data_IF_626255904489
#
_entry.id   IF_626255904489
#
_cell.length_a   1.000
_cell.length_b   1.000
_cell.length_c   1.000
_cell.angle_alpha   90.00
_cell.angle_beta   90.00
_cell.angle_gamma   90.00
#
_symmetry.space_group_name_H-M   'P 1'
#
loop_
_entity.id
_entity.type
_entity.pdbx_description
1 polymer ?
#
# COMPACT_ATOMS: atom_id res chain seq x y z
N UNK A 1 4.62 -6.42 -1.63
CA UNK A 1 4.45 -8.17 -1.93
C UNK A 1 3.58 -8.67 -1.43
N UNK A 2 2.42 -9.44 -2.25
CA UNK A 2 1.40 -10.27 -1.49
C UNK A 2 1.68 -11.37 -1.52
N UNK A 3 2.96 -11.76 -1.68
CA UNK A 3 3.48 -13.14 -1.62
C UNK A 3 3.57 -13.93 -0.19
N UNK A 4 2.67 -14.38 1.08
CA UNK A 4 3.09 -14.65 2.22
C UNK A 4 3.71 -15.99 2.31
N UNK A 5 5.06 -16.15 1.08
CA UNK A 5 5.79 -17.41 1.31
C UNK A 5 7.35 -16.64 1.38
N UNK A 6 7.13 -15.50 1.07
CA UNK A 6 8.62 -14.59 0.49
C UNK A 6 8.73 -14.24 1.86
N UNK A 7 10.34 -13.75 2.18
CA UNK A 7 10.63 -13.03 2.77
C UNK A 7 10.63 -11.74 2.94
N UNK A 8 10.22 -11.26 1.52
CA UNK A 8 9.59 -9.79 1.36
C UNK A 8 8.23 -9.44 1.37
N UNK A 9 7.66 -10.64 2.15
CA UNK A 9 6.10 -10.88 2.31
C UNK A 9 5.79 -8.93 3.09
N UNK A 10 4.93 -8.72 2.16
CA UNK A 10 4.35 -6.93 3.41
C UNK A 10 5.66 -5.76 3.27
N UNK A 11 6.53 -6.40 2.05
CA UNK A 11 7.58 -5.14 1.80
C UNK A 11 7.42 -4.72 0.29
N UNK A 12 8.09 -3.55 0.17
CA UNK A 12 8.06 -3.08 -0.83
C UNK A 12 9.69 -3.36 -1.77
N UNK A 13 9.43 -3.93 -3.17
CA UNK A 13 10.08 -4.74 -3.55
C UNK A 13 10.52 -3.99 -5.13
N UNK A 14 11.60 -4.34 -6.14
CA UNK A 14 11.32 -3.70 -7.32
C UNK A 14 11.19 -4.77 -8.08
N UNK A 15 10.39 -5.00 -9.05
CA UNK A 15 10.06 -5.77 -9.84
C UNK A 15 11.18 -6.09 -10.95
N UNK A 16 11.93 -5.42 -11.25
CA UNK A 16 13.66 -5.74 -11.75
C UNK A 16 14.68 -5.91 -11.57
N UNK A 17 14.71 -6.11 -10.03
CA UNK A 17 15.90 -6.61 -9.33
C UNK A 17 15.56 -7.72 -7.84
N UNK A 18 14.42 -7.71 -7.62
CA UNK A 18 13.97 -8.12 -6.51
C UNK A 18 13.57 -9.62 -7.08
N UNK A 19 13.63 -10.63 -6.87
CA UNK A 19 13.14 -11.75 -7.77
C UNK A 19 12.43 -13.12 -7.20
N UNK A 20 12.67 -12.48 -5.28
CA UNK A 20 12.56 -14.07 -4.69
C UNK A 20 10.59 -14.17 -4.24
N UNK A 21 10.01 -14.10 -5.06
CA UNK A 21 8.83 -14.02 -4.86
C UNK A 21 7.53 -13.71 -5.81
N UNK A 22 6.03 -14.58 -5.58
CA UNK A 22 5.20 -14.56 -6.67
C UNK A 22 4.95 -13.38 -6.80
N UNK A 23 4.87 -12.80 -8.29
CA UNK A 23 4.61 -11.31 -8.84
C UNK A 23 2.58 -11.20 -8.89
N UNK A 24 3.02 -12.13 -9.29
CA UNK A 24 0.97 -12.32 -9.18
C UNK A 24 0.10 -12.00 -8.15
N UNK A 25 0.99 -12.02 -6.95
CA UNK A 25 0.44 -11.99 -5.80
C UNK A 25 1.18 -10.51 -5.48
N UNK A 26 1.10 -9.42 -5.66
CA UNK A 26 1.72 -7.94 -5.28
C UNK A 26 0.98 -7.36 -6.19
N UNK A 27 0.85 -6.02 -5.17
CA UNK A 27 0.17 -4.74 -5.87
C UNK A 27 1.35 -3.85 -6.90
N UNK A 28 0.92 -3.73 -8.00
CA UNK A 28 1.37 -3.71 -8.98
C UNK A 28 1.28 -1.79 -9.02
N UNK A 29 2.03 -1.41 -8.36
CA UNK A 29 1.71 -0.06 -8.17
C UNK A 29 1.51 0.96 -9.19
N UNK A 30 2.61 0.64 -10.71
CA UNK A 30 2.45 1.45 -11.43
C UNK A 30 1.00 1.16 -12.77
N UNK A 31 0.85 0.36 -12.54
CA UNK A 31 -0.17 0.23 -12.95
C UNK A 31 -1.70 0.35 -12.67
N UNK A 32 -1.90 1.50 -11.28
CA UNK A 32 -2.85 2.72 -11.20
C UNK A 32 -2.60 3.63 -11.10
N UNK A 33 -2.55 4.83 -12.07
CA UNK A 33 -1.53 6.01 -12.20
C UNK A 33 -2.91 7.11 -11.73
N UNK A 34 -3.86 6.82 -11.37
CA UNK A 34 -4.97 7.23 -10.75
C UNK A 34 -4.92 7.30 -9.14
N UNK A 35 -5.08 5.49 -8.69
CA UNK A 35 -4.96 5.33 -7.57
C UNK A 35 -3.93 5.73 -6.66
N UNK A 36 -2.60 5.51 -7.31
CA UNK A 36 -1.27 5.84 -6.59
C UNK A 36 -0.60 6.71 -7.14
N UNK A 37 -1.57 7.34 -7.71
CA UNK A 37 -0.50 9.08 -8.13
C UNK A 37 -0.32 9.84 -6.52
N UNK A 38 -0.61 9.17 -6.02
CA UNK A 38 -0.36 10.41 -4.17
C UNK A 38 -1.02 9.01 -3.40
N UNK A 39 0.05 8.09 -2.96
CA UNK A 39 -0.29 6.99 -1.95
C UNK A 39 0.66 6.83 -0.39
N UNK A 40 0.12 6.63 0.13
CA UNK A 40 1.32 6.16 1.39
C UNK A 40 0.81 4.53 1.79
N UNK A 41 2.52 3.95 2.17
CA UNK A 41 1.97 2.79 2.40
C UNK A 41 1.50 2.81 4.54
N UNK A 42 0.83 1.77 4.55
CA UNK A 42 0.28 1.90 6.17
C UNK A 42 1.30 0.54 6.55
N UNK A 43 1.87 1.29 8.01
CA UNK A 43 2.62 0.10 8.10
C UNK A 43 2.12 -1.04 9.24
N UNK A 44 0.87 -1.28 8.79
CA UNK A 44 -0.18 -2.27 9.25
C UNK A 44 0.99 -3.42 8.89
N UNK A 45 1.04 -4.73 9.44
CA UNK A 45 1.80 -5.70 9.71
C UNK A 45 3.32 -5.36 8.97
N UNK A 46 3.60 -4.18 9.76
CA UNK A 46 5.74 -4.43 8.73
C UNK A 46 6.47 -5.69 8.73
N UNK A 47 6.05 -6.49 10.23
CA UNK A 47 6.94 -7.56 10.33
C UNK A 47 6.54 -8.59 9.31
N UNK A 48 5.70 -8.59 8.66
CA UNK A 48 5.34 -9.73 7.47
C UNK A 48 4.81 -10.95 8.01
N UNK A 49 3.98 -10.89 8.83
CA UNK A 49 3.84 -11.93 9.12
C UNK A 49 2.81 -12.98 8.57
N UNK A 50 3.03 -13.97 8.14
CA UNK A 50 1.82 -14.56 7.07
C UNK A 50 -0.11 -14.80 8.04
N UNK A 51 -0.81 -14.53 6.90
CA UNK A 51 -1.78 -14.81 7.52
C UNK A 51 -2.62 -12.95 7.56
N UNK A 52 -2.08 -12.06 8.61
CA UNK A 52 -2.21 -11.18 8.86
C UNK A 52 -2.92 -9.81 7.80
N UNK A 53 -2.32 -10.42 6.42
CA UNK A 53 -2.60 -9.16 5.43
C UNK A 53 -1.57 -8.50 5.05
N UNK A 54 -1.48 -7.94 3.60
CA UNK A 54 -0.37 -7.21 3.27
C UNK A 54 -0.92 -6.27 2.14
N UNK A 55 -0.17 -5.28 1.52
CA UNK A 55 -0.16 -4.10 0.74
C UNK A 55 -1.07 -3.26 1.28
N UNK A 56 -1.01 -2.77 2.75
CA UNK A 56 -2.06 -1.63 2.84
C UNK A 56 -1.74 -0.24 2.47
N UNK A 57 -2.43 0.33 2.00
CA UNK A 57 -2.36 1.96 1.34
C UNK A 57 -3.21 2.70 1.52
N UNK A 58 -2.97 4.30 1.99
CA UNK A 58 -3.72 5.06 1.53
C UNK A 58 -3.60 5.60 0.42
N UNK A 59 -4.26 5.62 -0.10
CA UNK A 59 -4.37 5.90 -1.87
C UNK A 59 -5.81 7.00 -2.18
N UNK A 60 -5.80 7.51 -3.85
CA UNK A 60 -6.88 8.32 -4.04
C UNK A 60 -8.12 7.63 -4.15
N UNK A 61 -9.38 7.73 -4.18
CA UNK A 61 -10.39 6.86 -4.43
C UNK A 61 -10.61 6.85 -5.96
N UNK A 62 -10.97 5.89 -6.65
CA UNK A 62 -11.79 5.98 -7.65
C UNK A 62 -12.91 5.67 -8.00
N UNK A 63 -13.66 5.80 -6.57
CA UNK A 63 -15.19 5.80 -6.42
C UNK A 63 -15.84 4.15 -6.24
N UNK A 64 -15.10 3.27 -6.17
CA UNK A 64 -14.80 2.15 -5.63
C UNK A 64 -14.41 1.77 -4.71
N UNK A 65 -15.06 0.66 -3.77
CA UNK A 65 -15.20 0.18 -2.24
C UNK A 65 -13.18 -0.45 -2.74
N UNK A 66 -12.46 -0.65 -1.79
CA UNK A 66 -11.29 -1.26 -1.94
C UNK A 66 -11.60 -2.32 -1.21
N UNK A 67 -10.61 -3.67 -1.40
CA UNK A 67 -9.97 -5.19 -0.83
C UNK A 67 -9.75 -4.58 0.34
N UNK A 68 -9.05 -3.12 0.90
CA UNK A 68 -8.53 -3.14 2.25
C UNK A 68 -7.72 -2.39 2.69
N UNK A 69 -7.81 -1.56 1.13
CA UNK A 69 -6.83 -0.30 1.17
C UNK A 69 -8.08 0.97 1.92
N UNK A 70 -7.43 2.21 2.43
CA UNK A 70 -8.07 3.37 2.59
C UNK A 70 -7.90 4.01 1.22
N UNK A 71 -9.10 4.36 1.04
CA UNK A 71 -8.86 5.77 -0.24
C UNK A 71 -9.85 6.80 0.45
N UNK A 72 -8.93 7.90 -0.36
CA UNK A 72 -10.07 9.30 0.22
C UNK A 72 -9.98 9.98 -1.15
N UNK A 73 -10.71 11.40 -1.32
CA UNK A 73 -10.61 12.28 -2.35
C UNK A 73 -9.32 12.68 -2.65
N UNK A 74 -8.74 13.04 -4.04
CA UNK A 74 -7.45 13.43 -4.42
C UNK A 74 -7.13 14.50 -4.02
N UNK A 75 -7.86 15.63 -3.82
CA UNK A 75 -7.70 16.60 -3.02
C UNK A 75 -7.46 16.30 -1.32
N UNK A 76 -8.16 15.76 -1.06
CA UNK A 76 -7.73 15.13 0.45
C UNK A 76 -6.58 14.25 0.49
N UNK A 77 -6.08 13.59 -0.48
CA UNK A 77 -5.00 13.61 -0.63
C UNK A 77 -3.43 14.53 -0.27
N UNK A 78 -3.72 15.46 -1.57
CA UNK A 78 -2.82 16.57 -1.47
C UNK A 78 -2.63 17.25 -0.41
N UNK A 79 -3.92 17.32 0.43
CA UNK A 79 -3.95 18.14 2.41
C UNK A 79 -3.04 17.02 2.60
N UNK A 80 -3.54 15.77 2.73
CA UNK A 80 -2.72 15.09 3.82
C UNK A 80 -1.41 14.71 3.37
N UNK A 81 -0.90 14.86 2.69
CA UNK A 81 0.63 14.92 1.85
C UNK A 81 1.40 16.11 2.18
N UNK A 82 0.66 17.53 2.10
CA UNK A 82 1.11 18.57 2.77
C UNK A 82 0.88 18.77 4.50
N UNK A 83 0.73 18.06 5.01
CA UNK A 83 0.57 18.18 6.36
C UNK A 83 0.76 16.92 7.39
N UNK A 84 1.12 15.87 7.04
CA UNK A 84 1.86 14.35 7.77
C UNK A 84 3.30 14.66 7.68
N UNK A 85 3.59 14.23 9.28
CA UNK A 85 4.65 13.93 9.14
C UNK A 85 5.58 12.75 9.59
N UNK A 86 6.96 12.20 9.70
CA UNK A 86 7.31 10.96 10.07
C UNK A 86 6.40 9.91 10.69
N UNK A 87 5.95 10.71 12.35
CA UNK A 87 5.46 9.98 14.07
C UNK A 87 3.70 10.03 12.99
N UNK A 88 3.51 10.42 11.88
CA UNK A 88 2.14 10.21 11.80
C UNK A 88 1.34 8.78 11.77
N UNK A 89 0.26 8.52 12.19
CA UNK A 89 -0.25 7.24 12.70
C UNK A 89 -1.58 7.32 12.15
N UNK A 90 -2.17 6.50 11.73
CA UNK A 90 -3.44 6.17 11.42
C UNK A 90 -4.33 5.49 12.23
N UNK A 91 -5.77 5.65 11.91
CA UNK A 91 -6.71 4.80 13.29
C UNK A 91 -7.85 4.56 12.29
N UNK A 92 -8.28 3.73 12.09
CA UNK A 92 -9.42 3.00 11.34
C UNK A 92 -10.56 2.51 12.19
N UNK A 93 -11.66 3.27 12.18
CA UNK A 93 -12.49 2.97 13.17
C UNK A 93 -14.33 2.16 12.46
#
# INVERSE_FOLDING_TARGET
VGDSSSHLYNQYARADSDTDWDKSKSEKIIDYPTAYGYCLFIGYNIEGVPGKGSCFFLHCSNGRPTAGCVSVPESDMAFILRNIGEDCGIVIE
#
